data_IF_974652211262
#
_entry.id   IF_974652211262
#
_cell.length_a   1.000
_cell.length_b   1.000
_cell.length_c   1.000
_cell.angle_alpha   90.00
_cell.angle_beta   90.00
_cell.angle_gamma   90.00
#
_symmetry.space_group_name_H-M   'P 1'
#
loop_
_entity.id
_entity.type
_entity.pdbx_description
1 polymer ?
#
# COMPACT_ATOMS: atom_id res chain seq x y z
N UNK A 1 14.73 0.47 2.06
CA UNK A 1 14.04 -0.61 0.92
C UNK A 1 12.71 0.20 0.62
N UNK A 2 11.71 0.58 1.09
CA UNK A 2 10.59 0.96 -0.17
C UNK A 2 11.28 1.97 -1.82
N UNK A 3 11.91 3.17 -1.10
CA UNK A 3 12.76 3.85 -2.34
C UNK A 3 13.57 3.30 -3.28
N UNK A 4 14.26 2.14 -2.53
CA UNK A 4 14.98 1.49 -3.53
C UNK A 4 14.10 -0.20 -4.02
N UNK A 5 13.29 -0.74 -3.59
CA UNK A 5 12.41 -1.62 -4.43
C UNK A 5 11.57 -0.55 -5.14
N UNK A 6 11.02 0.56 -5.31
CA UNK A 6 10.26 1.11 -6.36
C UNK A 6 11.54 1.69 -7.39
N UNK A 7 12.30 1.86 -7.02
CA UNK A 7 13.37 2.31 -7.90
C UNK A 7 13.75 1.47 -8.88
N UNK A 8 14.00 -0.35 -8.11
CA UNK A 8 14.37 -1.44 -8.85
C UNK A 8 13.32 -1.58 -9.57
N UNK A 9 11.94 -1.95 -9.57
CA UNK A 9 10.49 -2.13 -10.37
C UNK A 9 10.88 -0.88 -11.13
N UNK A 10 11.32 0.16 -11.35
CA UNK A 10 11.04 1.11 -12.45
C UNK A 10 12.51 1.12 -13.62
N UNK A 11 13.36 -0.21 -13.32
CA UNK A 11 14.41 -0.32 -14.34
C UNK A 11 13.82 -1.12 -15.29
N UNK A 12 12.69 -1.37 -16.00
CA UNK A 12 12.18 -1.77 -17.29
C UNK A 12 11.83 -0.57 -17.77
N UNK A 13 11.93 0.45 -17.69
CA UNK A 13 11.51 1.31 -18.39
C UNK A 13 13.00 2.13 -18.60
N UNK A 14 14.17 1.86 -18.08
CA UNK A 14 14.83 2.19 -18.64
C UNK A 14 16.36 1.25 -19.46
N UNK A 15 15.58 0.14 -20.04
CA UNK A 15 16.35 -0.97 -20.43
C UNK A 15 17.37 -1.16 -21.21
N UNK A 16 18.59 -1.43 -21.12
CA UNK A 16 19.90 -1.48 -21.65
C UNK A 16 20.64 -2.65 -21.56
N UNK A 17 21.35 -2.87 -22.57
CA UNK A 17 22.38 -4.18 -22.72
C UNK A 17 22.79 -4.47 -21.79
N UNK A 18 22.42 -4.22 -20.29
CA UNK A 18 23.60 -4.61 -18.94
C UNK A 18 22.36 -4.00 -18.11
N UNK A 19 21.90 -4.69 -16.61
CA UNK A 19 22.22 -4.03 -15.62
C UNK A 19 22.54 -2.82 -15.28
N UNK A 20 23.72 -2.57 -15.34
CA UNK A 20 24.82 -1.50 -14.68
C UNK A 20 24.15 -0.35 -15.81
N UNK A 21 23.87 -0.47 -17.35
CA UNK A 21 23.79 0.66 -18.03
C UNK A 21 21.90 1.36 -17.88
N UNK A 22 21.40 -0.17 -17.29
CA UNK A 22 19.84 0.84 -17.29
C UNK A 22 19.83 1.16 -16.12
N UNK A 23 20.83 0.84 -14.91
CA UNK A 23 20.91 1.95 -13.75
C UNK A 23 21.21 3.34 -13.76
N UNK A 24 22.43 3.48 -14.70
CA UNK A 24 22.86 4.18 -15.27
C UNK A 24 22.06 5.35 -15.99
N UNK A 25 21.16 4.83 -16.81
CA UNK A 25 19.77 5.36 -17.50
C UNK A 25 18.98 6.19 -16.66
N UNK A 26 18.58 5.25 -15.71
CA UNK A 26 17.54 5.53 -14.63
C UNK A 26 18.19 6.93 -13.76
N UNK A 27 19.71 6.92 -13.29
CA UNK A 27 20.16 8.11 -12.48
C UNK A 27 20.07 9.09 -13.39
N UNK A 28 20.35 9.43 -14.47
CA UNK A 28 20.64 9.98 -15.21
C UNK A 28 19.47 10.72 -15.16
N UNK A 29 18.16 9.97 -15.73
CA UNK A 29 16.87 10.67 -15.80
C UNK A 29 16.00 11.69 -15.01
N UNK A 30 16.59 10.74 -13.56
CA UNK A 30 16.02 11.69 -12.70
C UNK A 30 16.73 12.13 -12.34
N UNK A 31 18.03 12.64 -11.74
CA UNK A 31 18.75 13.91 -11.67
C UNK A 31 18.40 14.95 -12.71
N UNK A 32 17.73 14.71 -14.53
CA UNK A 32 17.71 15.60 -14.80
C UNK A 32 15.84 16.22 -14.78
N UNK A 33 15.52 15.18 -14.26
CA UNK A 33 14.02 15.60 -13.80
C UNK A 33 14.11 16.78 -12.11
N UNK A 34 15.18 15.84 -11.34
CA UNK A 34 15.31 16.75 -9.88
C UNK A 34 15.92 18.31 -10.06
N UNK A 35 16.46 18.40 -11.21
CA UNK A 35 16.99 19.73 -11.90
C UNK A 35 16.11 20.44 -12.17
N UNK A 36 15.43 19.83 -13.44
CA UNK A 36 14.29 20.60 -14.09
C UNK A 36 13.30 21.34 -13.17
N UNK A 37 12.71 20.62 -12.23
CA UNK A 37 11.19 20.58 -11.21
C UNK A 37 12.01 21.11 -10.25
N UNK A 38 12.89 20.87 -9.34
CA UNK A 38 13.57 21.07 -8.17
C UNK A 38 12.12 20.49 -7.07
N UNK A 39 12.03 19.71 -7.73
CA UNK A 39 11.24 18.10 -6.65
C UNK A 39 11.59 17.10 -7.11
N UNK A 40 11.50 15.93 -6.41
CA UNK A 40 12.37 14.36 -6.48
C UNK A 40 11.60 13.79 -7.53
N UNK A 41 11.91 12.94 -8.21
CA UNK A 41 11.84 12.22 -9.10
C UNK A 41 10.44 11.26 -9.28
N UNK A 42 10.19 10.96 -8.17
CA UNK A 42 9.21 10.82 -7.59
C UNK A 42 8.49 10.64 -6.42
N UNK A 43 7.39 10.44 -5.76
CA UNK A 43 7.01 10.38 -4.66
C UNK A 43 6.46 9.51 -3.89
N UNK A 44 6.48 8.85 -3.19
CA UNK A 44 5.61 7.48 -2.42
C UNK A 44 4.99 8.17 -1.09
N UNK A 45 3.81 8.28 -0.54
CA UNK A 45 2.56 8.89 -0.09
C UNK A 45 2.08 8.11 0.63
N UNK A 46 2.52 7.22 2.06
CA UNK A 46 1.54 6.43 3.02
C UNK A 46 0.57 6.61 3.18
N UNK A 47 -0.95 6.18 3.04
CA UNK A 47 -2.11 6.75 2.53
C UNK A 47 -2.62 5.94 4.46
N UNK A 48 -2.32 4.54 4.31
CA UNK A 48 -2.65 3.64 5.22
C UNK A 48 -1.54 3.00 5.56
N UNK A 49 -1.02 2.59 7.47
CA UNK A 49 -1.77 3.59 8.07
C UNK A 49 -1.01 4.88 8.36
N UNK A 50 -2.12 5.63 8.64
CA UNK A 50 -1.92 7.08 8.85
C UNK A 50 -1.65 7.41 9.84
N UNK A 51 -1.04 8.66 10.67
CA UNK A 51 -1.06 9.35 11.96
C UNK A 51 -1.70 8.77 12.85
N UNK A 52 -2.80 8.82 12.66
CA UNK A 52 -4.41 9.57 13.33
C UNK A 52 -4.34 7.74 13.40
N UNK A 53 -3.98 6.93 12.53
CA UNK A 53 -4.46 5.36 13.20
C UNK A 53 -3.47 4.21 13.96
N UNK A 54 -2.43 5.15 14.21
CA UNK A 54 -1.97 4.65 15.56
C UNK A 54 -2.03 5.50 16.72
N UNK A 55 -3.45 6.72 16.98
CA UNK A 55 -3.77 7.11 17.95
C UNK A 55 -4.81 6.30 18.37
N UNK A 56 -5.24 5.67 17.49
CA UNK A 56 -6.92 4.90 17.51
C UNK A 56 -6.35 3.30 17.86
N UNK A 57 -5.65 2.88 17.07
CA UNK A 57 -5.33 1.08 17.09
C UNK A 57 -4.21 0.97 17.70
N UNK A 58 -3.12 1.88 18.21
CA UNK A 58 -1.89 0.77 18.71
C UNK A 58 -2.41 0.38 20.04
N UNK A 59 -1.45 -0.69 20.29
CA UNK A 59 -1.11 -1.96 20.94
C UNK A 59 -0.74 -1.32 22.09
N UNK A 60 -0.90 -2.09 23.21
CA UNK A 60 -0.39 -1.57 25.20
C UNK A 60 0.69 -2.49 25.00
N UNK A 61 0.61 -3.83 24.31
CA UNK A 61 0.76 -5.28 24.57
C UNK A 61 2.30 -4.74 24.82
N UNK A 62 3.15 -5.10 25.77
CA UNK A 62 4.34 -4.95 26.18
C UNK A 62 5.80 -5.75 24.97
N UNK A 63 4.90 -6.89 24.61
CA UNK A 63 5.94 -8.10 23.72
C UNK A 63 5.69 -7.83 22.27
N UNK A 64 5.06 -6.51 21.91
CA UNK A 64 5.38 -5.87 20.16
C UNK A 64 6.22 -5.36 19.92
N UNK A 65 6.85 -5.60 18.99
CA UNK A 65 8.54 -4.79 18.33
C UNK A 65 8.30 -3.48 17.92
N UNK A 66 7.80 -2.54 19.08
CA UNK A 66 7.94 -1.22 18.87
C UNK A 66 9.24 -0.18 19.27
N UNK A 67 10.06 -1.40 19.77
CA UNK A 67 11.20 0.12 19.75
C UNK A 67 11.19 0.95 20.75
N UNK A 68 9.92 1.25 21.28
CA UNK A 68 9.29 3.06 22.03
C UNK A 68 8.97 3.49 20.96
N UNK A 69 8.17 2.96 19.77
CA UNK A 69 7.18 3.65 18.91
C UNK A 69 5.81 2.81 19.01
N UNK A 70 5.12 3.77 18.62
CA UNK A 70 3.17 2.98 18.82
C UNK A 70 3.15 2.07 17.69
N UNK A 71 2.72 1.08 18.04
CA UNK A 71 2.90 -0.44 17.17
C UNK A 71 0.91 -0.52 17.02
N UNK A 72 0.31 -1.16 15.59
CA UNK A 72 -0.55 -1.00 15.80
C UNK A 72 -0.63 -2.81 15.52
N UNK A 73 -1.43 -3.30 16.32
CA UNK A 73 -1.14 -5.03 16.61
C UNK A 73 -2.12 -5.83 15.09
N UNK A 74 -1.45 -6.55 14.72
CA UNK A 74 -1.98 -7.16 13.14
C UNK A 74 -2.47 -8.71 13.47
N UNK A 75 -3.06 -9.38 14.40
CA UNK A 75 -3.16 -10.27 14.76
C UNK A 75 -4.79 -10.07 15.34
N UNK A 76 -5.50 -11.04 15.14
CA UNK A 76 -6.78 -11.57 15.62
C UNK A 76 -7.51 -9.89 15.36
N UNK A 77 -7.29 -9.25 13.38
CA UNK A 77 -8.01 -8.36 13.45
C UNK A 77 -9.22 -8.36 13.45
N UNK A 78 -10.27 -9.62 13.31
CA UNK A 78 -11.60 -9.53 13.47
C UNK A 78 -12.54 -9.36 14.96
N UNK A 79 -11.63 -10.14 15.98
CA UNK A 79 -12.01 -10.10 17.35
C UNK A 79 -11.65 -8.70 17.73
N UNK A 80 -10.78 -8.07 17.40
CA UNK A 80 -10.00 -6.58 17.85
C UNK A 80 -10.91 -5.50 17.33
N UNK A 81 -12.21 -6.17 15.95
CA UNK A 81 -12.93 -5.04 15.15
C UNK A 81 -14.23 -5.10 16.15
N UNK A 82 -14.60 -6.30 16.57
CA UNK A 82 -15.66 -7.18 17.87
C UNK A 82 -15.56 -6.29 18.68
N UNK A 83 -14.51 -6.54 19.54
CA UNK A 83 -14.30 -5.64 20.66
C UNK A 83 -14.29 -4.04 20.43
N UNK A 84 -14.24 -3.10 19.38
CA UNK A 84 -14.43 -1.83 18.95
C UNK A 84 -15.77 -1.54 19.11
N UNK A 85 -16.59 -2.43 17.79
CA UNK A 85 -18.21 -2.25 18.15
C UNK A 85 -19.01 -2.34 19.92
N UNK A 86 -18.45 -3.43 20.34
CA UNK A 86 -18.73 -3.42 21.87
C UNK A 86 -18.32 -2.56 22.89
N UNK A 87 -17.25 -1.88 22.33
CA UNK A 87 -16.79 -0.23 22.67
C UNK A 87 -17.42 0.88 22.31
N UNK A 88 -18.91 0.49 21.65
CA UNK A 88 -19.56 1.56 20.80
C UNK A 88 -18.80 2.75 19.81
N UNK A 89 -18.08 2.15 19.01
CA UNK A 89 -16.96 2.67 18.21
C UNK A 89 -17.90 2.77 16.76
N UNK A 90 -18.55 3.63 16.28
CA UNK A 90 -19.31 3.50 14.66
C UNK A 90 -19.18 2.52 14.11
N UNK A 91 -19.57 1.66 13.71
CA UNK A 91 -19.00 0.63 12.80
C UNK A 91 -17.77 0.20 12.69
N UNK A 92 -17.37 -0.13 14.05
CA UNK A 92 -15.74 -0.25 14.83
C UNK A 92 -14.69 0.49 13.86
N UNK A 93 -14.92 1.81 13.95
CA UNK A 93 -14.07 3.05 13.14
C UNK A 93 -13.35 3.73 14.44
N UNK A 94 -12.26 3.98 13.95
CA UNK A 94 -11.26 4.77 15.42
C UNK A 94 -11.58 6.25 15.03
N UNK A 95 -12.22 7.19 16.03
CA UNK A 95 -12.18 8.64 16.31
C UNK A 95 -11.31 9.39 15.70
N UNK A 96 -10.53 9.12 15.99
CA UNK A 96 -9.64 10.42 15.15
C UNK A 96 -8.86 10.32 13.42
N UNK A 97 -8.77 8.52 13.26
CA UNK A 97 -8.66 8.15 11.92
C UNK A 97 -9.67 7.85 11.01
N UNK A 98 -11.39 7.38 11.65
CA UNK A 98 -12.39 6.89 11.12
C UNK A 98 -12.28 5.60 10.04
N UNK A 99 -10.69 5.10 10.58
CA UNK A 99 -10.63 3.54 10.13
C UNK A 99 -10.80 2.63 10.61
N UNK A 100 -11.32 1.20 9.77
CA UNK A 100 -11.58 -0.01 11.16
C UNK A 100 -9.97 -0.60 11.05
N UNK A 101 -9.99 -1.56 12.20
CA UNK A 101 -9.01 -1.92 12.66
C UNK A 101 -7.92 -3.08 11.48
N UNK A 102 -8.63 -3.23 10.56
CA UNK A 102 -8.46 -4.14 9.25
C UNK A 102 -7.76 -2.97 8.44
N UNK A 103 -8.47 -1.69 8.12
CA UNK A 103 -7.96 -0.72 7.51
C UNK A 103 -6.41 -0.34 7.82
N UNK A 104 -6.32 -0.41 8.84
CA UNK A 104 -5.39 0.55 10.19
C UNK A 104 -4.22 -0.68 9.27
N UNK A 105 -3.87 -1.81 9.21
CA UNK A 105 -3.36 -2.97 9.09
C UNK A 105 -3.25 -3.26 7.89
N UNK A 106 -3.79 -2.33 7.06
CA UNK A 106 -3.72 -2.11 5.93
C UNK A 106 -2.92 -0.95 4.83
N UNK A 107 -1.54 -1.51 4.04
CA UNK A 107 -0.75 -0.30 4.03
C UNK A 107 -1.08 0.05 2.42
N UNK A 108 -1.63 1.20 2.09
CA UNK A 108 -1.94 1.71 1.32
C UNK A 108 -0.70 2.93 0.76
N UNK A 109 -0.58 2.79 -0.38
CA UNK A 109 0.70 3.10 -0.98
C UNK A 109 0.05 4.38 -1.90
N UNK A 110 0.19 5.83 -2.15
CA UNK A 110 0.09 6.44 -3.18
C UNK A 110 1.71 6.77 -3.90
N UNK A 111 1.94 6.31 -5.13
CA UNK A 111 2.76 6.31 -5.46
C UNK A 111 2.79 7.42 -7.04
N UNK A 112 3.82 8.22 -7.11
CA UNK A 112 3.49 9.12 -8.05
C UNK A 112 4.63 9.54 -8.58
N UNK A 113 4.96 9.30 -10.17
CA UNK A 113 6.40 9.69 -10.74
C UNK A 113 6.53 10.29 -11.99
N UNK A 114 7.54 10.92 -12.22
CA UNK A 114 7.40 11.98 -13.53
C UNK A 114 8.02 11.51 -14.70
N UNK A 115 6.96 11.06 -15.24
CA UNK A 115 7.31 11.11 -17.02
C UNK A 115 7.32 11.90 -18.12
N UNK A 116 8.46 12.00 -18.61
CA UNK A 116 8.80 12.63 -19.57
C UNK A 116 7.94 12.63 -20.80
N UNK A 117 7.06 14.00 -21.47
CA UNK A 117 6.72 13.75 -22.63
C UNK A 117 7.74 13.40 -24.13
N UNK A 118 7.32 12.26 -25.00
CA UNK A 118 7.97 11.55 -26.05
C UNK A 118 7.91 13.24 -27.33
N UNK A 119 6.41 13.78 -27.03
CA UNK A 119 6.61 14.66 -28.38
C UNK A 119 6.98 15.70 -27.87
N UNK A 120 7.59 16.69 -28.96
CA UNK A 120 8.04 18.07 -29.33
C UNK A 120 7.05 18.97 -28.32
N UNK A 121 7.04 20.04 -28.22
CA UNK A 121 5.95 21.55 -27.74
C UNK A 121 5.27 20.50 -26.40
N UNK A 122 4.53 19.51 -26.14
CA UNK A 122 4.04 18.94 -25.02
C UNK A 122 4.46 19.55 -23.80
N UNK A 123 5.65 19.71 -23.34
CA UNK A 123 6.05 20.19 -21.96
C UNK A 123 5.37 21.18 -21.96
N UNK A 124 5.44 22.73 -23.04
CA UNK A 124 4.75 24.20 -22.53
C UNK A 124 3.29 23.69 -22.83
N UNK A 125 3.01 22.76 -23.49
CA UNK A 125 1.46 22.64 -23.06
C UNK A 125 1.01 22.44 -21.70
N UNK A 126 1.88 21.73 -21.60
CA UNK A 126 1.54 20.97 -20.12
C UNK A 126 2.02 21.78 -18.97
N UNK A 127 2.71 22.82 -19.36
CA UNK A 127 3.24 24.13 -18.29
C UNK A 127 1.84 25.19 -18.18
N UNK A 128 1.00 25.22 -19.35
CA UNK A 128 0.12 25.94 -19.55
C UNK A 128 -1.13 26.00 -18.80
N UNK A 129 -1.26 24.00 -18.75
CA UNK A 129 -2.78 23.49 -18.38
C UNK A 129 -2.63 23.16 -16.66
N UNK A 130 -1.58 23.37 -16.20
CA UNK A 130 -1.06 23.06 -15.07
C UNK A 130 -1.83 23.61 -13.91
N UNK A 131 -2.41 22.80 -13.27
CA UNK A 131 -3.34 23.45 -12.28
C UNK A 131 -2.79 24.30 -11.17
N UNK A 132 -3.44 25.58 -10.48
CA UNK A 132 -2.45 26.38 -10.14
C UNK A 132 -2.97 26.26 -8.61
N UNK A 133 -2.46 24.96 -8.15
CA UNK A 133 -2.23 24.45 -6.70
C UNK A 133 -0.41 24.21 -6.41
N UNK A 134 -0.61 23.71 -5.34
CA UNK A 134 0.91 23.70 -4.73
C UNK A 134 1.07 22.02 -4.28
N UNK A 135 0.29 20.79 -5.18
CA UNK A 135 0.27 19.36 -5.08
C UNK A 135 1.84 19.24 -5.94
N UNK A 136 2.23 18.03 -5.61
CA UNK A 136 3.24 17.44 -6.35
C UNK A 136 3.50 17.36 -7.79
N UNK A 137 2.45 16.89 -8.15
CA UNK A 137 2.09 16.54 -9.83
C UNK A 137 2.19 18.14 -10.62
N UNK A 138 0.70 18.91 -9.96
CA UNK A 138 1.14 20.26 -10.10
C UNK A 138 2.39 21.33 -10.41
N UNK A 139 2.80 21.03 -9.51
CA UNK A 139 4.05 22.20 -9.55
C UNK A 139 5.29 21.01 -10.47
N UNK A 140 4.80 19.80 -10.45
CA UNK A 140 5.81 19.19 -11.79
C UNK A 140 5.45 19.62 -13.42
N UNK A 141 4.56 19.68 -13.32
CA UNK A 141 3.32 19.64 -14.59
C UNK A 141 4.28 22.06 -14.65
N UNK A 142 3.82 22.37 -13.89
CA UNK A 142 3.92 23.83 -13.95
C UNK A 142 5.09 24.48 -14.56
N UNK A 143 6.40 23.64 -13.54
CA UNK A 143 7.92 24.17 -13.64
C UNK A 143 8.38 23.80 -14.90
N UNK A 144 8.58 22.02 -15.04
CA UNK A 144 8.84 21.81 -16.28
C UNK A 144 8.56 21.02 -17.13
N UNK A 145 7.42 21.16 -17.19
CA UNK A 145 5.73 20.18 -17.94
C UNK A 145 6.13 18.64 -18.22
N UNK A 146 6.46 18.21 -16.82
CA UNK A 146 6.80 16.52 -16.96
C UNK A 146 5.40 16.20 -16.65
N UNK A 147 4.57 14.98 -16.91
CA UNK A 147 3.65 14.39 -16.84
C UNK A 147 3.68 13.45 -15.36
N UNK A 148 2.47 13.95 -14.13
CA UNK A 148 2.62 12.91 -12.93
C UNK A 148 1.81 12.02 -13.08
N UNK A 149 2.70 10.53 -13.87
CA UNK A 149 2.09 9.33 -13.64
C UNK A 149 1.93 8.78 -12.14
N UNK A 150 0.69 8.31 -11.64
CA UNK A 150 0.02 8.39 -10.10
C UNK A 150 -0.46 6.56 -10.37
N UNK A 151 0.08 5.86 -9.20
CA UNK A 151 -0.58 4.26 -9.40
C UNK A 151 -1.07 4.63 -7.59
N UNK A 152 -2.33 3.70 -6.91
CA UNK A 152 -2.35 3.63 -5.84
C UNK A 152 -2.42 1.75 -5.90
N UNK A 153 -1.45 1.43 -4.44
CA UNK A 153 -1.33 -0.20 -4.25
C UNK A 153 -2.31 -0.21 -2.89
N UNK A 154 -2.49 -1.38 -2.05
CA UNK A 154 -3.43 -1.93 -1.22
C UNK A 154 -2.73 -2.91 -0.85
N UNK A 155 -2.44 -2.97 0.37
CA UNK A 155 -1.69 -4.64 0.74
C UNK A 155 -2.37 -5.05 1.93
N UNK A 156 -2.73 -6.10 2.72
CA UNK A 156 -3.20 -6.35 4.17
C UNK A 156 -1.53 -6.50 4.79
N UNK A 157 -1.42 -6.24 5.90
CA UNK A 157 0.28 -6.43 6.57
C UNK A 157 0.37 -7.49 6.86
N UNK A 158 1.54 -8.32 6.55
CA UNK A 158 1.74 -9.49 7.60
C UNK A 158 2.42 -9.29 8.67
N UNK A 159 2.65 -8.20 9.08
CA UNK A 159 3.37 -7.73 10.65
C UNK A 159 2.55 -6.66 11.22
N UNK A 160 2.73 -6.34 12.38
CA UNK A 160 2.94 -5.24 12.81
C UNK A 160 3.20 -3.84 12.61
N UNK A 161 2.39 -3.09 12.16
CA UNK A 161 2.66 -1.27 11.46
C UNK A 161 2.97 -1.03 12.46
N UNK A 162 4.26 -0.22 12.20
CA UNK A 162 4.70 0.76 13.52
C UNK A 162 4.99 1.74 12.89
N UNK A 163 4.87 3.03 13.58
CA UNK A 163 4.88 4.36 13.84
C UNK A 163 6.71 4.81 13.39
N UNK A 164 7.01 4.41 11.97
CA UNK A 164 8.21 5.06 12.36
C UNK A 164 8.39 6.57 11.77
N UNK A 165 9.65 7.47 12.39
CA UNK A 165 9.84 8.41 12.01
C UNK A 165 9.93 8.91 10.39
N UNK A 166 9.23 9.88 10.25
CA UNK A 166 8.97 10.39 8.95
C UNK A 166 9.30 11.41 8.72
N UNK A 167 10.83 11.68 7.28
CA UNK A 167 11.05 13.27 7.33
C UNK A 167 10.13 13.86 6.71
N UNK A 168 10.37 15.13 7.48
CA UNK A 168 8.86 16.05 7.30
C UNK A 168 9.05 16.74 5.33
N UNK A 169 9.86 16.20 5.00
CA UNK A 169 10.18 16.13 3.36
C UNK A 169 10.98 15.36 2.57
N UNK A 170 10.66 14.74 1.50
CA UNK A 170 11.44 13.89 0.96
C UNK A 170 10.51 13.33 -0.20
N UNK A 171 11.00 11.97 -0.63
CA UNK A 171 10.01 10.88 -1.60
C UNK A 171 9.53 10.39 -0.69
N UNK A 172 9.10 9.56 0.70
CA UNK A 172 8.61 9.10 1.28
C UNK A 172 8.03 9.86 2.59
N UNK A 173 6.78 10.14 2.03
CA UNK A 173 5.64 10.49 2.91
C UNK A 173 4.78 10.28 3.80
N UNK A 174 4.08 10.13 5.10
CA UNK A 174 3.18 9.60 5.67
C UNK A 174 1.81 10.57 5.92
N UNK A 175 0.57 10.43 5.53
CA UNK A 175 -0.52 11.47 5.87
C UNK A 175 -0.71 11.59 7.42
N UNK A 176 -1.33 12.81 7.81
CA UNK A 176 -1.95 12.59 9.70
C UNK A 176 -2.93 11.95 9.18
N UNK A 177 -3.99 12.22 8.60
CA UNK A 177 -4.97 11.87 8.75
C UNK A 177 -5.43 10.63 7.73
N UNK A 178 -6.02 9.76 7.25
CA UNK A 178 -6.44 9.33 5.74
C UNK A 178 -7.45 9.92 5.21
N UNK A 179 -6.93 10.96 4.59
CA UNK A 179 -8.25 11.76 3.46
C UNK A 179 -8.17 10.60 2.30
N UNK A 180 -10.10 10.19 2.35
CA UNK A 180 -10.56 9.64 1.58
C UNK A 180 -9.93 10.54 -0.02
N UNK A 181 -9.45 9.64 -0.76
CA UNK A 181 -8.73 9.82 -2.06
C UNK A 181 -9.25 11.11 -3.03
N UNK A 182 -8.42 11.68 -3.25
CA UNK A 182 -8.69 13.33 -3.74
C UNK A 182 -9.37 12.78 -5.25
N UNK A 183 -10.46 13.06 -5.44
CA UNK A 183 -11.26 12.24 -6.90
C UNK A 183 -12.62 12.30 -6.36
N UNK A 184 -13.08 12.10 -5.12
CA UNK A 184 -14.16 12.21 -4.68
C UNK A 184 -14.68 12.95 -3.89
N UNK A 185 -15.88 14.10 -4.24
CA UNK A 185 -16.56 14.99 -3.72
C UNK A 185 -16.89 14.38 -2.61
N UNK A 186 -16.79 14.76 -1.21
CA UNK A 186 -17.93 14.05 -0.13
C UNK A 186 -19.51 14.34 -0.37
N UNK A 187 -20.14 13.54 -0.28
CA UNK A 187 -21.48 13.50 -0.99
C UNK A 187 -22.79 13.62 0.02
N UNK A 188 -22.54 15.36 -0.13
CA UNK A 188 -23.65 16.06 0.23
C UNK A 188 -23.87 17.06 -0.90
N UNK A 189 -24.88 17.47 -1.33
CA UNK A 189 -25.18 18.37 -2.66
C UNK A 189 -24.58 17.96 -3.77
N UNK A 190 -25.79 17.61 -4.59
CA UNK A 190 -25.25 17.00 -6.12
C UNK A 190 -24.39 18.44 -6.49
N UNK A 191 -23.34 18.51 -7.32
CA UNK A 191 -22.91 19.43 -8.35
C UNK A 191 -23.93 19.72 -9.30
N UNK A 192 -23.67 21.26 -9.10
CA UNK A 192 -25.07 21.40 -10.72
C UNK A 192 -24.22 20.83 -11.92
N UNK A 193 -25.10 20.48 -12.87
CA UNK A 193 -24.37 19.68 -13.84
C UNK A 193 -23.01 20.22 -14.58
N UNK A 194 -21.93 20.18 -14.59
CA UNK A 194 -20.92 20.92 -15.44
C UNK A 194 -21.31 20.66 -16.36
N UNK A 195 -21.53 21.30 -17.68
CA UNK A 195 -22.22 20.67 -18.97
C UNK A 195 -20.55 20.45 -19.46
N UNK A 196 -20.45 19.20 -20.05
CA UNK A 196 -19.78 18.33 -20.82
C UNK A 196 -19.87 19.24 -22.19
N UNK A 197 -18.85 20.35 -22.48
CA UNK A 197 -19.24 20.55 -23.83
C UNK A 197 -17.77 19.95 -24.82
N UNK A 198 -17.89 19.15 -25.28
CA UNK A 198 -16.84 18.62 -26.20
C UNK A 198 -16.92 17.18 -26.88
N UNK A 199 -16.20 16.95 -28.09
CA UNK A 199 -16.39 16.11 -29.07
C UNK A 199 -16.41 14.13 -27.91
N UNK A 200 -15.90 14.46 -26.60
CA UNK A 200 -15.43 13.07 -25.87
C UNK A 200 -16.87 12.76 -24.81
N UNK A 201 -18.08 13.96 -24.69
CA UNK A 201 -19.42 13.57 -24.02
C UNK A 201 -20.03 13.03 -25.04
N UNK A 202 -19.62 11.50 -25.75
CA UNK A 202 -21.15 10.76 -26.02
C UNK A 202 -21.81 10.53 -25.44
N UNK A 203 -23.01 10.72 -25.51
CA UNK A 203 -24.08 10.17 -24.75
C UNK A 203 -24.05 8.69 -24.33
N UNK A 204 -23.89 8.46 -23.20
CA UNK A 204 -24.04 7.05 -22.38
C UNK A 204 -25.02 6.24 -23.41
N UNK A 205 -24.89 5.07 -23.98
CA UNK A 205 -25.99 4.27 -24.86
C UNK A 205 -27.90 4.39 -24.12
N UNK A 206 -28.74 5.12 -24.69
CA UNK A 206 -29.96 5.07 -23.82
C UNK A 206 -30.26 3.20 -23.72
N UNK A 207 -30.10 2.64 -22.59
CA UNK A 207 -30.65 1.31 -22.59
C UNK A 207 -32.07 1.39 -23.52
N UNK A 208 -31.92 0.87 -24.18
CA UNK A 208 -33.12 0.55 -25.37
C UNK A 208 -34.18 -0.51 -24.96
N UNK A 209 -35.43 0.08 -25.13
CA UNK A 209 -36.34 -1.07 -24.09
C UNK A 209 -37.16 -2.15 -25.17
N UNK A 210 -36.74 -3.26 -24.48
CA UNK A 210 -36.92 -4.40 -25.81
C UNK A 210 -39.02 -4.20 -26.08
N UNK A 211 -38.83 -3.71 -27.56
CA UNK A 211 -40.26 -4.20 -27.71
C UNK A 211 -41.64 -5.04 -27.55
N UNK A 212 -42.29 -5.09 -26.58
CA UNK A 212 -43.06 -6.02 -26.10
C UNK A 212 -43.49 -7.15 -27.39
N UNK A 213 -44.32 -8.47 -27.64
CA UNK A 213 -44.77 -9.35 -27.95
C UNK A 213 -45.80 -9.44 -27.70
N UNK A 214 -46.76 -9.97 -27.94
CA UNK A 214 -48.47 -10.12 -27.34
C UNK A 214 -48.76 -11.60 -26.69
N UNK A 215 -49.54 -11.42 -26.04
CA UNK A 215 -50.45 -12.83 -25.71
C UNK A 215 -50.19 -13.66 -26.34
N UNK A 216 -49.82 -14.71 -25.31
CA UNK A 216 -51.02 -16.19 -24.65
C UNK A 216 -51.34 -17.43 -25.16
N UNK A 217 -51.99 -17.88 -24.58
CA UNK A 217 -52.79 -18.30 -23.30
C UNK A 217 -52.92 -19.54 -22.60
N UNK A 218 -52.72 -19.48 -21.06
CA UNK A 218 -53.16 -21.13 -20.43
C UNK A 218 -52.67 -21.86 -19.54
N UNK A 219 -52.29 -21.14 -18.58
CA UNK A 219 -53.12 -22.37 -17.43
C UNK A 219 -53.00 -22.35 -16.35
N UNK A 220 -53.81 -23.10 -15.52
CA UNK A 220 -54.15 -22.64 -14.24
C UNK A 220 -53.43 -24.15 -13.42
N UNK A 221 -53.34 -23.76 -11.97
CA UNK A 221 -52.66 -24.58 -10.71
C UNK A 221 -51.07 -24.67 -10.63
N UNK A 222 -50.62 -25.01 -9.22
CA UNK A 222 -51.19 -25.72 -8.03
C UNK A 222 -50.37 -25.00 -7.24
N UNK A 223 -50.92 -24.84 -5.97
CA UNK A 223 -50.27 -24.87 -4.83
C UNK A 223 -49.39 -25.60 -4.26
N UNK A 224 -48.26 -25.48 -3.82
CA UNK A 224 -48.16 -26.71 -2.75
C UNK A 224 -46.41 -25.56 -1.78
N UNK A 225 -46.87 -25.75 -0.49
CA UNK A 225 -45.33 -25.10 0.51
C UNK A 225 -45.29 -26.81 0.88
N UNK A 226 -43.85 -27.03 1.23
CA UNK A 226 -42.88 -27.61 2.00
C UNK A 226 -42.07 -26.70 2.86
N UNK A 227 -41.55 -27.07 3.70
CA UNK A 227 -41.71 -27.54 4.98
C UNK A 227 -40.54 -27.69 5.65
N UNK A 228 -41.01 -26.88 7.04
CA UNK A 228 -39.49 -27.24 7.98
C UNK A 228 -39.00 -28.91 8.16
N UNK A 229 -37.43 -28.95 8.99
CA UNK A 229 -37.22 -29.77 8.92
C UNK A 229 -36.01 -29.69 10.18
N UNK A 230 -36.81 -30.31 11.34
CA UNK A 230 -36.47 -29.86 13.11
C UNK A 230 -34.27 -30.49 12.83
N UNK A 231 -33.58 -29.19 13.44
CA UNK A 231 -32.34 -29.99 14.31
C UNK A 231 -32.44 -31.47 15.15
N UNK A 232 -31.63 -32.23 15.32
CA UNK A 232 -32.15 -33.04 16.68
C UNK A 232 -31.00 -32.19 18.16
N UNK A 233 -31.44 -32.01 18.91
CA UNK A 233 -31.35 -32.07 19.94
C UNK A 233 -30.09 -33.30 20.89
N UNK A 234 -29.36 -33.19 21.46
CA UNK A 234 -27.87 -34.10 22.39
C UNK A 234 -27.71 -33.71 23.40
N UNK A 235 -27.61 -33.88 24.21
CA UNK A 235 -27.49 -33.42 25.91
C UNK A 235 -26.18 -34.27 26.18
N UNK A 236 -25.01 -33.79 27.42
CA UNK A 236 -24.07 -34.33 27.70
C UNK A 236 -23.99 -35.72 28.60
N UNK A 237 -22.91 -36.69 28.56
CA UNK A 237 -22.00 -36.98 29.34
C UNK A 237 -21.31 -37.89 29.31
N UNK A 238 -20.08 -38.66 29.83
CA UNK A 238 -19.17 -37.50 30.74
C UNK A 238 -17.77 -37.97 30.81
N UNK A 239 -16.90 -38.67 31.38
CA UNK A 239 -15.46 -38.90 31.32
C UNK A 239 -15.68 -39.93 32.39
N UNK A 240 -13.96 -40.58 33.02
CA UNK A 240 -12.78 -40.62 32.08
C UNK A 240 -12.38 -41.87 31.67
N UNK A 241 -11.17 -41.72 31.29
CA UNK A 241 -10.12 -42.69 30.95
C UNK A 241 -8.40 -42.40 30.18
N UNK A 242 -7.39 -42.68 30.91
CA UNK A 242 -6.29 -43.51 30.33
C UNK A 242 -5.21 -42.84 29.77
N UNK A 243 -3.76 -42.91 30.29
CA UNK A 243 -2.89 -42.21 29.40
C UNK A 243 -2.67 -43.39 28.32
N UNK A 244 -1.76 -43.25 27.64
CA UNK A 244 -0.31 -43.67 27.52
C UNK A 244 1.01 -43.23 27.37
N UNK A 245 2.24 -42.58 28.23
CA UNK A 245 3.29 -43.27 28.20
C UNK A 245 4.32 -42.32 26.99
N UNK A 246 5.16 -41.60 27.41
CA UNK A 246 6.51 -41.31 26.24
C UNK A 246 7.53 -41.07 27.12
N UNK A 247 8.63 -41.81 27.42
CA UNK A 247 9.97 -41.83 28.13
C UNK A 247 10.63 -40.50 27.62
N UNK A 248 11.63 -40.64 28.33
CA UNK A 248 12.56 -39.36 28.36
C UNK A 248 13.61 -39.44 27.46
N UNK A 249 13.94 -38.37 26.30
CA UNK A 249 15.19 -38.24 25.79
C UNK A 249 16.13 -37.48 26.51
N UNK A 250 17.24 -38.19 26.57
CA UNK A 250 18.89 -38.14 27.55
C UNK A 250 19.01 -36.86 26.86
N UNK A 251 20.02 -36.28 27.61
CA UNK A 251 21.44 -35.17 27.62
C UNK A 251 22.37 -36.04 26.97
N UNK A 252 23.15 -35.90 25.60
CA UNK A 252 24.36 -35.78 25.48
C UNK A 252 25.13 -34.72 25.42
N UNK A 253 26.15 -33.98 26.23
CA UNK A 253 27.31 -33.77 26.04
C UNK A 253 28.65 -33.99 25.63
N UNK A 254 29.00 -33.78 24.03
CA UNK A 254 30.59 -34.51 23.66
C UNK A 254 31.32 -33.17 23.82
N UNK A 255 32.62 -32.66 23.98
CA UNK A 255 33.63 -32.04 23.95
C UNK A 255 34.45 -33.03 22.82
N UNK A 256 34.77 -32.38 21.69
CA UNK A 256 36.37 -33.11 21.30
C UNK A 256 37.12 -32.00 20.43
N UNK A 257 38.25 -32.09 20.59
CA UNK A 257 39.45 -31.57 19.45
C UNK A 257 38.93 -32.09 18.35
N UNK A 258 39.42 -31.23 16.99
CA UNK A 258 40.82 -30.03 16.56
C UNK A 258 41.59 -30.39 15.83
N UNK A 259 42.18 -29.36 15.01
CA UNK A 259 42.85 -29.30 14.22
C UNK A 259 43.77 -27.44 13.67
N UNK A 260 44.15 -27.16 14.16
CA UNK A 260 45.23 -26.09 12.82
C UNK A 260 46.09 -26.58 12.39
N UNK A 261 46.47 -26.69 10.99
CA UNK A 261 47.69 -25.01 11.36
C UNK A 261 47.19 -24.12 10.05
N UNK A 262 47.91 -22.55 10.26
CA UNK A 262 49.08 -22.30 10.45
C UNK A 262 49.72 -22.41 8.77
N UNK A 263 50.00 -21.70 8.24
CA UNK A 263 50.89 -20.04 8.55
C UNK A 263 50.84 -19.44 7.38
N UNK A 264 51.12 -18.07 7.55
CA UNK A 264 52.54 -17.20 7.01
C UNK A 264 52.02 -15.60 6.96
N UNK A 265 52.89 -15.19 7.42
CA UNK A 265 52.43 -13.78 7.70
C UNK A 265 53.28 -13.27 6.30
N UNK A 266 53.37 -11.46 7.04
CA UNK A 266 54.11 -10.34 6.77
C UNK A 266 54.43 -10.06 5.04
N UNK A 267 54.78 -8.89 5.16
CA UNK A 267 54.47 -7.22 5.31
C UNK A 267 54.71 -6.67 4.13
N UNK A 268 54.78 -5.15 4.46
CA UNK A 268 54.26 -3.89 4.22
C UNK A 268 55.33 -3.38 3.07
N UNK A 269 54.66 -2.03 2.38
CA UNK A 269 54.92 -0.65 1.91
C UNK A 269 55.55 -1.00 0.49
N UNK A 270 55.24 -0.30 -0.63
CA UNK A 270 56.41 1.05 -1.10
C UNK A 270 55.02 2.46 -1.57
N UNK A 271 55.75 2.92 -1.89
CA UNK A 271 55.10 4.43 -2.26
C UNK A 271 55.08 4.82 -3.85
N UNK A 272 54.37 5.54 -3.84
CA UNK A 272 54.19 6.04 -5.17
C UNK A 272 53.75 7.41 -5.35
N UNK A 273 54.32 8.60 -4.79
CA UNK A 273 53.72 10.00 -5.01
C UNK A 273 54.51 10.19 -6.67
N UNK A 274 53.28 11.16 -7.66
CA UNK A 274 53.56 11.66 -8.71
C UNK A 274 54.81 11.36 -9.69
N UNK A 275 54.47 10.86 -10.30
CA UNK A 275 55.39 10.91 -11.88
C UNK A 275 53.88 10.59 -13.09
N UNK A 276 53.89 10.84 -13.87
CA UNK A 276 54.38 11.80 -14.76
C UNK A 276 52.92 12.29 -15.49
N UNK A 277 52.45 13.22 -16.21
CA UNK A 277 53.39 14.88 -16.46
C UNK A 277 52.58 15.98 -15.87
#
# INVERSE_FOLDING_TARGET
VLDQSFAQALLPLYAAPSPAISQARQQRAMRQREQATALPAWRIRIVSPAQASFSDFASSSPDLPGHGRAVIDNDYLAEQHQARLAQGWPQGRGPSSGQTTLQANTLVLHLTWLHEPLLPGIKQLLRQVAPPDTRYGSQAMARAGYLPMQRQVALVMQSHPIAWDMPAHGRITRIAHPTTPEGGHPGQGSPPAASCNGLWCLESFKSGTPPGDSAGPGNTENSMVPGNTEAPDVKPDEKPGTEPDSGPVAADNDDAYGAEPGDESADPLDDCPGCCD
#
